data_IF_541986180109
#
_entry.id   IF_541986180109
#
_cell.length_a   1.000
_cell.length_b   1.000
_cell.length_c   1.000
_cell.angle_alpha   90.00
_cell.angle_beta   90.00
_cell.angle_gamma   90.00
#
_symmetry.space_group_name_H-M   'P 1'
#
loop_
_entity.id
_entity.type
_entity.pdbx_description
1 polymer ?
#
# COMPACT_ATOMS: atom_id res chain seq x y z
N UNK A 1 -16.92 2.11 -19.26
CA UNK A 1 -17.00 1.90 -17.61
C UNK A 1 -18.37 1.90 -17.29
N UNK A 2 -18.57 0.75 -16.53
CA UNK A 2 -20.14 0.95 -16.14
C UNK A 2 -19.73 1.01 -14.39
N UNK A 3 -20.83 2.52 -13.96
CA UNK A 3 -20.37 2.31 -12.76
C UNK A 3 -21.35 1.57 -12.18
N UNK A 4 -21.02 0.95 -10.77
CA UNK A 4 -21.53 0.28 -9.57
C UNK A 4 -21.86 0.91 -8.76
N UNK A 5 -23.27 0.61 -7.93
CA UNK A 5 -23.79 0.75 -6.03
C UNK A 5 -23.16 0.09 -5.34
N UNK A 6 -22.29 0.47 -4.28
CA UNK A 6 -22.28 -0.65 -3.32
C UNK A 6 -23.13 -1.35 -2.83
N UNK A 7 -24.74 -1.09 -2.89
CA UNK A 7 -25.82 -1.81 -2.35
C UNK A 7 -26.49 -2.91 -3.16
N UNK A 8 -25.51 -2.72 -4.88
CA UNK A 8 -25.91 -3.82 -5.73
C UNK A 8 -25.06 -5.17 -5.72
N UNK A 9 -23.94 -4.87 -4.82
CA UNK A 9 -22.91 -6.26 -5.16
C UNK A 9 -23.72 -7.29 -3.99
N UNK A 10 -23.78 -8.29 -4.38
CA UNK A 10 -24.23 -9.87 -3.65
C UNK A 10 -23.64 -10.30 -3.31
N UNK A 11 -22.27 -10.24 -3.66
CA UNK A 11 -21.50 -11.47 -2.54
C UNK A 11 -19.61 -11.17 -2.95
N UNK A 12 -19.00 -10.78 -1.17
CA UNK A 12 -18.10 -10.84 -1.08
C UNK A 12 -16.73 -11.50 -1.25
N UNK A 13 -16.68 -12.53 -2.25
CA UNK A 13 -16.01 -13.79 -2.49
C UNK A 13 -14.64 -13.67 -3.34
N UNK A 14 -15.14 -12.34 -4.60
CA UNK A 14 -14.27 -12.14 -5.55
C UNK A 14 -13.80 -10.95 -5.29
N UNK A 15 -12.85 -10.34 -5.54
CA UNK A 15 -11.66 -9.03 -5.45
C UNK A 15 -12.91 -7.99 -6.00
N UNK A 16 -13.47 -7.17 -5.24
CA UNK A 16 -14.25 -5.84 -5.66
C UNK A 16 -13.63 -4.98 -6.01
N UNK A 17 -13.19 -4.74 -7.43
CA UNK A 17 -12.61 -3.60 -8.18
C UNK A 17 -12.98 -1.87 -7.29
N UNK A 18 -12.66 -1.32 -6.43
CA UNK A 18 -13.10 -0.42 -5.93
C UNK A 18 -12.88 1.00 -6.70
N UNK A 19 -12.75 0.76 -8.07
CA UNK A 19 -12.36 1.81 -8.79
C UNK A 19 -13.90 2.31 -9.51
N UNK A 20 -15.00 1.59 -9.74
CA UNK A 20 -16.10 2.13 -10.79
C UNK A 20 -17.27 1.96 -9.02
N UNK A 21 -17.07 1.86 -8.09
CA UNK A 21 -17.76 1.75 -7.10
C UNK A 21 -18.60 2.76 -6.33
N UNK A 22 -19.71 3.14 -6.16
CA UNK A 22 -19.95 4.50 -5.49
C UNK A 22 -20.57 3.93 -3.94
N UNK A 23 -20.02 5.03 -3.34
CA UNK A 23 -20.80 4.97 -1.63
C UNK A 23 -21.83 5.36 -1.39
N UNK A 24 -22.65 4.41 -0.97
CA UNK A 24 -24.35 4.95 -0.79
C UNK A 24 -24.23 5.68 0.97
N UNK A 25 -23.01 5.20 1.18
CA UNK A 25 -23.50 5.88 2.72
C UNK A 25 -23.70 7.38 2.62
N UNK A 26 -24.88 7.43 3.52
CA UNK A 26 -25.49 9.44 3.18
C UNK A 26 -24.09 10.13 3.44
N UNK A 27 -23.79 10.05 4.16
CA UNK A 27 -21.97 11.21 4.25
C UNK A 27 -21.04 10.99 3.21
N UNK A 28 -20.81 9.83 2.43
CA UNK A 28 -20.23 9.79 1.51
C UNK A 28 -20.81 9.50 0.19
N UNK A 29 -22.18 9.95 -0.08
CA UNK A 29 -22.81 9.22 -1.22
C UNK A 29 -22.68 9.88 -2.39
N UNK A 30 -22.12 9.17 -3.07
CA UNK A 30 -22.09 9.58 -4.81
C UNK A 30 -20.64 9.37 -4.97
N UNK A 31 -20.05 9.05 -3.99
CA UNK A 31 -18.14 9.27 -4.14
C UNK A 31 -17.62 7.99 -4.39
N UNK A 32 -16.68 7.71 -5.50
CA UNK A 32 -15.97 6.48 -5.88
C UNK A 32 -15.13 6.23 -4.69
N UNK A 33 -15.22 4.98 -3.85
CA UNK A 33 -13.79 4.35 -3.23
C UNK A 33 -12.75 5.00 -3.32
N UNK A 34 -11.75 4.74 -4.59
CA UNK A 34 -10.74 5.36 -4.41
C UNK A 34 -10.30 6.95 -4.38
N UNK A 35 -11.64 7.40 -5.04
CA UNK A 35 -11.22 9.28 -4.27
C UNK A 35 -11.57 9.11 -2.87
N UNK A 36 -12.63 8.90 -1.90
CA UNK A 36 -11.93 8.84 -0.85
C UNK A 36 -10.84 9.15 0.03
N UNK A 37 -10.53 9.99 1.05
CA UNK A 37 -9.13 10.35 1.47
C UNK A 37 -9.11 8.84 2.53
N UNK A 38 -7.77 8.60 3.01
CA UNK A 38 -7.83 7.23 3.97
C UNK A 38 -8.15 7.71 5.32
N UNK A 39 -7.88 8.88 5.98
CA UNK A 39 -9.03 9.22 7.06
C UNK A 39 -10.73 8.86 6.88
N UNK A 40 -11.49 8.90 5.69
CA UNK A 40 -12.49 8.95 5.14
C UNK A 40 -12.72 7.15 5.37
N UNK A 41 -12.57 6.52 4.91
CA UNK A 41 -11.82 5.51 4.47
C UNK A 41 -12.15 4.50 5.92
N UNK A 42 -10.79 5.31 6.75
CA UNK A 42 -11.02 4.35 8.05
C UNK A 42 -12.04 4.44 9.03
N UNK A 43 -12.77 5.88 8.50
CA UNK A 43 -14.24 6.17 9.36
C UNK A 43 -15.57 5.72 8.84
N UNK A 44 -14.84 4.95 7.47
CA UNK A 44 -16.51 4.34 7.11
C UNK A 44 -16.22 2.86 7.90
N UNK A 45 -15.15 2.33 8.01
CA UNK A 45 -14.62 0.83 8.54
C UNK A 45 -15.22 0.78 10.02
N UNK A 46 -14.82 1.54 10.79
CA UNK A 46 -15.56 1.93 12.23
C UNK A 46 -17.26 2.49 12.08
N UNK A 47 -17.64 2.90 11.29
CA UNK A 47 -18.78 3.42 11.14
C UNK A 47 -19.68 2.37 11.54
N UNK A 48 -20.65 2.91 12.64
CA UNK A 48 -21.68 2.13 13.08
C UNK A 48 -22.81 1.27 11.82
N UNK A 49 -23.27 2.54 10.98
CA UNK A 49 -24.72 2.63 10.00
C UNK A 49 -24.32 1.95 8.45
N UNK A 50 -22.38 1.28 8.74
CA UNK A 50 -21.83 0.98 7.23
C UNK A 50 -22.07 -0.47 7.21
N UNK A 51 -22.77 -0.96 6.11
CA UNK A 51 -22.90 -2.35 5.90
C UNK A 51 -21.53 -3.03 5.48
N UNK A 52 -21.68 -3.92 5.85
CA UNK A 52 -20.70 -5.22 5.53
C UNK A 52 -19.50 -4.65 4.13
N UNK A 53 -20.54 -4.95 3.35
CA UNK A 53 -19.58 -4.17 1.84
C UNK A 53 -19.16 -3.42 1.69
N UNK A 54 -19.70 -2.13 2.46
CA UNK A 54 -19.22 -0.80 2.47
C UNK A 54 -17.42 -0.72 3.85
N UNK A 55 -18.02 -1.37 4.45
CA UNK A 55 -16.99 -1.62 5.07
C UNK A 55 -15.45 -2.32 4.58
N UNK A 56 -15.93 -3.72 3.65
CA UNK A 56 -14.64 -4.63 3.14
C UNK A 56 -14.58 -3.54 1.97
N UNK A 57 -15.21 -2.82 0.87
CA UNK A 57 -14.32 -1.77 -0.08
C UNK A 57 -13.72 -0.95 0.60
N UNK A 58 -14.08 -0.55 1.99
CA UNK A 58 -13.20 0.26 2.70
C UNK A 58 -11.87 -0.02 3.00
N UNK A 59 -12.04 -1.12 3.50
CA UNK A 59 -10.64 -1.69 3.82
C UNK A 59 -9.93 -2.65 2.74
N UNK A 60 -10.81 -2.76 1.20
CA UNK A 60 -10.03 -3.59 0.46
C UNK A 60 -9.28 -2.05 -0.21
N UNK A 61 -9.86 -0.86 -0.30
CA UNK A 61 -9.25 0.52 -0.50
C UNK A 61 -8.12 0.64 0.11
N UNK A 62 -8.54 0.79 1.68
CA UNK A 62 -7.18 1.11 2.61
C UNK A 62 -6.27 0.10 2.06
N UNK A 63 -6.29 -1.67 1.84
CA UNK A 63 -5.14 -2.08 1.87
C UNK A 63 -4.08 -1.96 0.61
N UNK A 64 -5.24 -1.76 -0.62
CA UNK A 64 -4.20 -1.25 -2.09
C UNK A 64 -3.50 -0.11 -1.54
N UNK A 65 -4.13 0.91 -0.48
CA UNK A 65 -3.54 2.21 -0.02
C UNK A 65 -2.24 1.92 1.12
N UNK A 66 -2.41 0.32 1.69
CA UNK A 66 -1.44 0.19 2.70
C UNK A 66 -0.20 -0.61 2.22
N UNK A 67 -0.37 -0.40 0.99
CA UNK A 67 0.69 -0.60 -0.04
C UNK A 67 1.37 1.30 -0.38
N UNK A 68 0.70 2.07 0.76
CA UNK A 68 1.38 3.69 0.65
C UNK A 68 1.87 3.48 2.12
N UNK A 69 0.79 2.75 3.02
CA UNK A 69 1.47 2.87 4.83
C UNK A 69 2.92 2.19 4.69
N UNK A 70 3.99 3.10 5.28
CA UNK A 70 5.21 2.27 5.42
C UNK A 70 5.29 1.63 6.44
N UNK A 71 5.25 0.44 7.07
CA UNK A 71 4.76 0.13 8.58
C UNK A 71 4.77 -2.02 8.16
N UNK A 72 5.86 -2.27 8.09
CA UNK A 72 5.65 -3.83 8.38
C UNK A 72 6.37 -4.25 9.78
N UNK A 73 5.91 -5.39 10.60
CA UNK A 73 6.57 -5.79 11.65
C UNK A 73 6.19 -5.44 12.73
N UNK A 74 5.38 -3.82 12.99
CA UNK A 74 5.19 -3.28 13.91
C UNK A 74 6.78 -1.82 13.75
N UNK A 75 7.23 -2.07 12.73
CA UNK A 75 8.33 -1.36 12.18
C UNK A 75 7.97 -0.49 11.11
N UNK A 76 8.23 0.79 11.51
CA UNK A 76 7.96 1.57 10.24
C UNK A 76 9.28 2.11 9.20
N UNK A 77 8.91 2.45 7.83
CA UNK A 77 10.37 2.56 7.30
C UNK A 77 9.39 3.76 6.26
N UNK A 78 10.78 4.44 5.98
CA UNK A 78 11.07 5.73 4.76
C UNK A 78 11.69 5.28 4.02
N UNK A 79 10.84 5.82 2.53
CA UNK A 79 12.05 5.46 1.30
C UNK A 79 12.31 6.71 0.93
N UNK A 80 13.65 6.60 0.79
CA UNK A 80 14.50 7.88 0.40
C UNK A 80 13.95 8.29 -0.96
N UNK A 81 13.95 9.71 -1.75
CA UNK A 81 13.99 10.11 -2.98
C UNK A 81 14.91 9.07 -3.67
N UNK A 82 16.11 9.27 -3.16
CA UNK A 82 17.40 8.26 -3.82
C UNK A 82 16.79 6.96 -3.84
N UNK A 83 16.47 6.37 -3.01
CA UNK A 83 15.86 4.84 -3.60
C UNK A 83 14.94 4.54 -4.79
N UNK A 84 13.90 5.93 -4.60
CA UNK A 84 12.82 5.44 -5.64
C UNK A 84 13.49 5.95 -7.17
N UNK A 85 14.84 7.09 -6.94
CA UNK A 85 15.39 7.02 -8.65
C UNK A 85 16.17 6.36 -8.93
N UNK A 86 16.54 5.24 -8.09
CA UNK A 86 17.62 4.35 -8.34
C UNK A 86 16.72 2.93 -8.60
N UNK A 87 15.76 2.73 -7.88
CA UNK A 87 14.71 1.59 -8.87
C UNK A 87 14.43 2.33 -9.72
N UNK A 88 14.00 3.37 -10.10
CA UNK A 88 13.76 3.93 -11.50
C UNK A 88 14.42 3.54 -12.52
N UNK A 89 15.57 3.84 -12.16
CA UNK A 89 16.86 3.81 -13.39
C UNK A 89 17.17 2.45 -13.45
N UNK A 90 17.38 1.58 -12.23
CA UNK A 90 17.73 -0.15 -12.90
C UNK A 90 16.87 -0.85 -13.14
N UNK A 91 15.57 -0.44 -12.41
CA UNK A 91 14.18 -1.88 -12.72
C UNK A 91 13.16 -1.48 -13.49
N UNK A 92 13.31 -0.12 -14.07
CA UNK A 92 11.88 0.43 -14.91
C UNK A 92 11.53 -0.69 -15.77
N UNK A 93 12.25 -1.99 -16.74
CA UNK A 93 12.03 -2.66 -17.42
C UNK A 93 11.25 -3.80 -16.26
N UNK A 94 11.87 -4.13 -15.60
CA UNK A 94 10.53 -5.45 -14.47
C UNK A 94 9.69 -4.97 -14.01
N UNK A 95 9.78 -3.15 -13.55
CA UNK A 95 8.49 -2.32 -13.16
C UNK A 95 6.97 -2.76 -14.49
N UNK A 96 7.59 -1.86 -15.73
CA UNK A 96 6.81 -2.19 -16.91
C UNK A 96 5.93 -3.13 -17.18
N UNK A 97 7.18 -4.60 -16.87
CA UNK A 97 6.65 -5.99 -17.39
C UNK A 97 5.70 -6.46 -16.17
N UNK A 98 5.60 -6.12 -15.44
CA UNK A 98 5.16 -6.33 -13.89
C UNK A 98 3.90 -5.42 -13.67
N UNK A 99 4.05 -4.45 -14.29
CA UNK A 99 3.15 -3.02 -14.27
C UNK A 99 1.66 -3.70 -14.66
N UNK A 100 0.35 -3.97 -14.04
CA UNK A 100 -0.87 -4.09 -14.67
C UNK A 100 -1.63 -2.63 -15.44
N UNK A 101 -0.87 -1.55 -14.65
CA UNK A 101 -1.56 0.13 -14.61
C UNK A 101 -2.03 0.63 -13.46
N UNK A 102 -1.83 -0.23 -12.20
CA UNK A 102 -2.87 0.16 -11.14
C UNK A 102 -2.21 0.82 -10.14
N UNK A 103 -0.85 0.90 -10.06
CA UNK A 103 -0.05 1.17 -9.09
C UNK A 103 1.03 2.43 -9.57
N UNK A 104 1.58 3.13 -8.90
CA UNK A 104 3.08 4.04 -9.10
C UNK A 104 4.36 3.40 -8.76
N UNK A 105 5.13 3.62 -9.21
CA UNK A 105 6.66 3.13 -8.96
C UNK A 105 7.17 2.86 -7.59
N UNK A 106 6.49 4.11 -6.74
CA UNK A 106 6.75 4.15 -5.15
C UNK A 106 5.81 3.43 -4.58
N UNK A 107 4.47 2.97 -4.94
CA UNK A 107 3.56 1.90 -4.44
C UNK A 107 4.30 0.85 -4.61
N UNK A 108 4.87 0.29 -6.15
CA UNK A 108 5.36 -0.67 -6.16
C UNK A 108 6.83 -1.39 -5.28
N UNK A 109 7.68 0.02 -5.29
CA UNK A 109 8.65 0.44 -4.03
C UNK A 109 8.35 0.02 -2.64
N UNK A 110 7.21 0.28 -2.14
CA UNK A 110 6.88 0.14 -0.75
C UNK A 110 6.28 -1.09 -0.69
N UNK A 111 5.61 -1.99 -2.11
CA UNK A 111 5.67 -3.44 -1.63
C UNK A 111 6.64 -4.04 -1.54
N UNK A 112 7.53 -3.92 -2.65
CA UNK A 112 8.93 -4.44 -2.60
C UNK A 112 9.75 -4.50 -1.18
N UNK A 113 9.73 -3.33 -0.30
CA UNK A 113 10.40 -3.40 0.93
C UNK A 113 9.73 -4.01 1.73
N UNK A 114 7.98 -4.50 1.64
CA UNK A 114 7.77 -4.90 2.62
C UNK A 114 7.89 -6.42 2.58
N UNK A 115 7.40 -6.90 1.41
CA UNK A 115 7.76 -8.61 1.08
C UNK A 115 9.72 -8.89 1.46
N UNK A 116 10.59 -7.70 1.11
CA UNK A 116 11.87 -8.27 1.61
C UNK A 116 12.04 -8.06 3.58
N UNK A 117 11.22 -7.29 4.06
CA UNK A 117 11.01 -7.38 5.55
C UNK A 117 10.45 -8.55 5.96
N UNK A 118 9.48 -8.72 5.77
CA UNK A 118 8.55 -9.88 5.96
C UNK A 118 10.23 -11.05 5.48
N UNK A 119 10.18 -11.30 4.15
CA UNK A 119 11.30 -12.50 4.64
C UNK A 119 12.44 -12.36 5.19
N UNK A 120 13.19 -11.17 5.82
CA UNK A 120 13.95 -10.55 6.66
C UNK A 120 13.86 -10.44 7.78
N UNK A 121 12.78 -11.44 8.60
CA UNK A 121 12.30 -10.13 9.87
C UNK A 121 13.23 -9.58 10.97
N UNK A 122 14.73 -10.64 10.46
CA UNK A 122 15.51 -9.85 12.01
C UNK A 122 16.54 -8.86 11.69
N UNK A 123 16.43 -8.26 10.42
CA UNK A 123 16.62 -7.31 9.40
C UNK A 123 16.39 -5.93 10.05
N UNK A 124 15.24 -6.07 10.60
CA UNK A 124 14.62 -4.70 11.44
C UNK A 124 14.98 -4.50 12.70
N UNK A 125 16.20 -4.97 12.94
CA UNK A 125 16.36 -5.02 14.47
C UNK A 125 18.41 -4.37 14.49
N UNK A 126 18.67 -4.92 12.87
CA UNK A 126 20.11 -4.25 12.73
C UNK A 126 19.94 -2.85 12.45
N UNK A 127 21.16 -1.96 12.72
CA UNK A 127 21.60 -0.92 12.27
C UNK A 127 22.04 -0.53 11.34
N UNK A 128 22.43 -1.08 10.21
CA UNK A 128 22.40 -1.28 8.92
C UNK A 128 22.66 -2.61 8.52
N UNK A 129 21.49 -2.44 6.95
CA UNK A 129 21.23 -3.59 6.71
C UNK A 129 21.16 -3.98 5.46
N UNK A 130 21.69 -5.20 4.27
CA UNK A 130 21.65 -4.94 3.21
C UNK A 130 20.34 -6.38 3.15
N UNK A 131 19.22 -6.18 2.29
CA UNK A 131 18.74 -7.69 2.15
C UNK A 131 17.98 -7.74 0.60
N UNK A 132 18.60 -8.88 0.33
CA UNK A 132 18.15 -9.66 -1.45
C UNK A 132 16.86 -9.95 -1.38
N UNK A 133 16.35 -9.38 -2.16
CA UNK A 133 14.81 -10.02 -2.38
C UNK A 133 14.32 -9.81 -4.14
N UNK A 134 13.81 -10.72 -4.63
CA UNK A 134 13.73 -11.10 -6.16
C UNK A 134 14.71 -10.07 -7.07
N UNK A 135 16.23 -10.19 -6.80
CA UNK A 135 17.16 -10.11 -7.63
C UNK A 135 17.27 -8.24 -7.18
N UNK A 136 16.30 -7.78 -6.39
CA UNK A 136 17.26 -6.47 -5.72
C UNK A 136 17.77 -6.37 -4.49
N UNK A 137 18.39 -5.41 -4.56
CA UNK A 137 19.46 -5.17 -3.04
C UNK A 137 18.73 -4.01 -2.48
N UNK A 138 17.96 -4.00 -1.47
CA UNK A 138 18.23 -3.01 -0.08
C UNK A 138 18.52 -2.62 0.67
N UNK A 139 19.24 -1.43 1.17
CA UNK A 139 20.03 -1.07 2.11
C UNK A 139 19.17 -0.41 2.83
N UNK A 140 19.17 -0.84 4.16
CA UNK A 140 18.27 -0.16 5.21
C UNK A 140 19.35 0.44 6.30
N UNK A 141 19.02 1.43 6.91
CA UNK A 141 19.70 1.74 8.17
C UNK A 141 18.14 1.94 9.21
N UNK A 142 18.67 2.15 10.80
CA UNK A 142 17.98 2.25 11.79
C UNK A 142 17.94 4.39 11.33
N UNK A 143 16.94 4.32 11.47
CA UNK A 143 16.45 6.24 12.11
C UNK A 143 16.60 6.62 13.31
N UNK A 144 18.04 7.49 13.54
CA UNK A 144 18.02 7.83 14.70
C UNK A 144 17.49 8.87 14.74
N UNK A 145 16.69 9.16 14.84
CA UNK A 145 15.37 10.52 15.09
C UNK A 145 13.99 10.03 15.49
N UNK A 146 13.39 8.87 15.24
CA UNK A 146 12.24 7.96 15.18
C UNK A 146 12.55 6.56 15.54
N UNK A 147 12.71 6.13 16.97
CA UNK A 147 12.15 5.19 17.58
C UNK A 147 11.28 3.62 16.58
N UNK A 148 11.93 2.58 16.44
CA UNK A 148 11.03 1.70 15.45
C UNK A 148 11.10 2.39 14.00
N UNK A 149 11.99 3.06 13.66
CA UNK A 149 11.79 3.07 12.09
C UNK A 149 13.12 3.06 11.53
N UNK A 150 13.24 2.84 9.99
CA UNK A 150 14.19 2.12 9.07
C UNK A 150 13.82 3.38 8.10
N UNK A 151 14.90 3.24 7.45
CA UNK A 151 15.41 4.38 6.32
C UNK A 151 15.73 3.51 5.25
N UNK A 152 14.88 3.28 4.11
CA UNK A 152 15.69 2.78 2.63
C UNK A 152 16.56 3.69 2.06
N UNK A 153 18.25 3.43 2.31
CA UNK A 153 18.84 4.57 1.97
C UNK A 153 19.02 4.14 0.22
N UNK A 154 19.18 3.36 -0.27
CA UNK A 154 19.48 3.29 -1.63
C UNK A 154 19.06 1.52 -2.03
N UNK A 155 18.92 1.24 -3.48
CA UNK A 155 18.42 0.29 -3.90
C UNK A 155 19.76 -0.02 -5.51
N UNK A 156 19.93 -1.22 -5.28
CA UNK A 156 20.91 -1.68 -6.25
C UNK A 156 20.72 -3.09 -6.67
#
# INVERSE_FOLDING_TARGET
MEIVLDTDIQNTEKECSTHNVLCTLPVYRGQRYTRLRARELKSIRSHSKATRIQKNLAAAELARRNYIDSEVLGVTFDITLHAIDRLSTLYMHKFINEFDGEHGISSWCNQLVKEALIANPDAIHLNECVINHNGISFTFRSNDYVKNSLVLITIS
#
